data_IF_332993508905
#
_entry.id   IF_332993508905
#
_cell.length_a   1.000
_cell.length_b   1.000
_cell.length_c   1.000
_cell.angle_alpha   90.00
_cell.angle_beta   90.00
_cell.angle_gamma   90.00
#
_symmetry.space_group_name_H-M   'P 1'
#
loop_
_entity.id
_entity.type
_entity.pdbx_description
1 polymer ?
#
# COMPACT_ATOMS: atom_id res chain seq x y z
N UNK A 1 2.89 -54.21 -10.56
CA UNK A 1 1.72 -54.18 -10.44
C UNK A 1 1.33 -53.34 -10.97
N UNK A 2 0.82 -52.99 -12.50
CA UNK A 2 0.29 -51.84 -13.36
C UNK A 2 -1.25 -51.41 -13.52
N UNK A 3 -1.77 -50.31 -13.14
CA UNK A 3 -3.53 -50.17 -13.02
C UNK A 3 -3.35 -48.80 -14.01
N UNK A 4 -3.19 -48.64 -15.56
CA UNK A 4 -3.71 -47.82 -16.55
C UNK A 4 -5.57 -47.80 -16.08
N UNK A 5 -5.56 -46.49 -15.93
CA UNK A 5 -7.00 -45.93 -16.06
C UNK A 5 -7.32 -44.77 -17.20
N UNK A 6 -7.93 -44.95 -18.34
CA UNK A 6 -8.00 -44.10 -19.82
C UNK A 6 -9.17 -43.49 -19.59
N UNK A 7 -9.53 -42.28 -20.43
CA UNK A 7 -10.12 -41.36 -20.94
C UNK A 7 -11.60 -41.43 -20.64
N UNK A 8 -11.91 -39.94 -20.32
CA UNK A 8 -12.75 -39.56 -20.98
C UNK A 8 -12.78 -37.43 -21.43
N UNK A 9 -12.32 -37.56 -22.64
CA UNK A 9 -12.87 -36.06 -23.59
C UNK A 9 -14.17 -35.85 -23.48
N UNK A 10 -14.74 -34.41 -23.14
CA UNK A 10 -15.56 -33.99 -23.33
C UNK A 10 -15.86 -32.34 -23.66
N UNK A 11 -15.17 -32.07 -24.86
CA UNK A 11 -15.01 -30.93 -25.81
C UNK A 11 -16.86 -30.24 -26.13
N UNK A 12 -16.85 -28.88 -25.48
CA UNK A 12 -18.03 -28.12 -25.60
C UNK A 12 -17.51 -26.87 -26.21
N UNK A 13 -17.93 -26.73 -27.51
CA UNK A 13 -17.59 -25.21 -28.27
C UNK A 13 -18.98 -25.06 -28.34
N UNK A 14 -19.25 -23.48 -27.90
CA UNK A 14 -19.95 -23.04 -28.15
C UNK A 14 -20.01 -21.85 -29.09
N UNK A 15 -20.35 -22.12 -30.57
CA UNK A 15 -20.00 -20.79 -31.60
C UNK A 15 -21.91 -19.80 -31.98
N UNK A 16 -21.70 -19.08 -31.79
CA UNK A 16 -23.13 -18.10 -32.72
C UNK A 16 -23.88 -16.86 -32.18
N UNK A 17 -23.72 -16.10 -32.07
CA UNK A 17 -24.24 -14.91 -33.51
C UNK A 17 -23.79 -13.99 -33.26
N UNK A 18 -22.84 -12.80 -33.84
CA UNK A 18 -23.28 -11.52 -33.92
C UNK A 18 -24.25 -11.13 -35.18
N UNK A 19 -25.30 -10.02 -34.98
CA UNK A 19 -26.41 -9.25 -36.07
C UNK A 19 -25.99 -8.08 -35.09
N UNK A 20 -26.38 -6.90 -35.84
CA UNK A 20 -25.96 -6.27 -36.91
C UNK A 20 -26.46 -5.00 -36.30
N UNK A 21 -25.45 -3.97 -37.17
CA UNK A 21 -25.61 -2.56 -37.09
C UNK A 21 -26.95 -1.95 -38.28
N UNK A 22 -28.20 -1.17 -37.98
CA UNK A 22 -28.57 -0.31 -38.53
C UNK A 22 -29.16 0.63 -37.95
N UNK A 23 -28.27 1.61 -38.56
CA UNK A 23 -28.75 3.42 -38.37
C UNK A 23 -29.54 3.84 -39.91
N UNK A 24 -30.72 4.41 -40.09
CA UNK A 24 -30.67 6.04 -40.12
C UNK A 24 -31.97 7.11 -39.41
N UNK A 25 -32.22 7.89 -39.81
CA UNK A 25 -31.22 8.72 -40.08
C UNK A 25 -31.16 10.28 -38.98
N UNK A 26 -30.41 11.22 -39.84
CA UNK A 26 -30.60 13.02 -39.60
C UNK A 26 -31.53 13.26 -40.27
N UNK A 27 -32.61 14.24 -39.77
CA UNK A 27 -32.92 15.65 -40.23
C UNK A 27 -32.71 16.69 -39.52
N UNK A 28 -31.91 17.24 -40.06
CA UNK A 28 -31.67 18.70 -39.64
C UNK A 28 -32.90 19.59 -39.34
N UNK A 29 -33.87 20.61 -38.43
CA UNK A 29 -33.99 21.68 -38.87
C UNK A 29 -33.98 22.79 -37.47
N UNK A 30 -34.20 24.19 -38.04
CA UNK A 30 -33.49 25.39 -37.34
C UNK A 30 -34.86 26.10 -36.46
N UNK A 31 -33.79 26.62 -35.35
CA UNK A 31 -34.06 27.38 -34.53
C UNK A 31 -35.17 27.51 -33.40
N UNK A 32 -35.25 27.25 -32.20
CA UNK A 32 -35.59 28.91 -31.60
C UNK A 32 -35.39 28.48 -30.04
N UNK A 33 -35.01 28.89 -29.12
CA UNK A 33 -34.83 29.05 -27.75
C UNK A 33 -36.03 30.05 -27.01
N UNK A 34 -37.03 29.30 -26.36
CA UNK A 34 -37.09 30.44 -25.00
C UNK A 34 -36.69 29.33 -23.71
N UNK A 35 -36.34 29.84 -22.47
CA UNK A 35 -36.45 30.23 -21.51
C UNK A 35 -37.66 29.90 -21.05
N UNK A 36 -38.79 30.02 -20.26
CA UNK A 36 -38.07 29.43 -18.70
C UNK A 36 -39.07 28.56 -17.53
N UNK A 37 -39.42 28.08 -16.73
CA UNK A 37 -38.79 28.55 -15.02
C UNK A 37 -37.77 27.53 -14.75
N UNK A 38 -37.22 28.47 -13.30
CA UNK A 38 -36.61 27.70 -11.92
C UNK A 38 -37.49 26.96 -11.63
N UNK A 39 -37.46 25.65 -11.89
CA UNK A 39 -37.92 24.97 -10.93
C UNK A 39 -37.09 24.13 -10.03
N UNK A 40 -37.19 24.38 -9.03
CA UNK A 40 -36.07 24.05 -7.65
C UNK A 40 -35.87 22.63 -7.38
N UNK A 41 -34.68 22.20 -7.65
CA UNK A 41 -34.20 21.47 -7.80
C UNK A 41 -34.39 20.11 -6.13
N UNK A 42 -35.07 19.60 -6.05
CA UNK A 42 -35.28 18.74 -4.96
C UNK A 42 -33.54 18.64 -4.18
N UNK A 43 -33.23 18.87 -3.72
CA UNK A 43 -31.23 18.80 -2.92
C UNK A 43 -32.08 17.44 -2.36
N UNK A 44 -31.20 16.42 -2.78
CA UNK A 44 -31.21 14.75 -2.25
C UNK A 44 -30.46 15.82 -0.63
N UNK A 45 -31.29 15.18 0.48
CA UNK A 45 -30.35 15.74 1.47
C UNK A 45 -28.70 14.83 1.75
N UNK A 46 -27.74 16.17 1.02
CA UNK A 46 -26.48 15.23 1.47
C UNK A 46 -26.68 14.51 3.01
N UNK A 47 -26.79 13.09 2.26
CA UNK A 47 -26.22 12.59 3.80
C UNK A 47 -24.84 12.71 4.41
N UNK A 48 -25.09 13.00 5.75
CA UNK A 48 -23.48 13.09 6.40
C UNK A 48 -22.88 11.59 5.94
N UNK A 49 -21.71 11.51 4.74
CA UNK A 49 -21.30 10.81 4.85
C UNK A 49 -20.22 10.04 5.93
N UNK A 50 -20.52 10.74 6.85
CA UNK A 50 -19.06 10.40 8.20
C UNK A 50 -19.70 9.30 9.23
N UNK A 51 -20.69 8.71 9.11
CA UNK A 51 -21.13 7.47 10.08
C UNK A 51 -20.91 6.42 8.95
N UNK A 52 -20.87 6.21 7.87
CA UNK A 52 -20.79 4.99 6.95
C UNK A 52 -19.18 3.86 8.25
N UNK A 53 -18.33 4.31 8.53
CA UNK A 53 -17.38 3.49 8.54
C UNK A 53 -17.50 3.66 10.09
N UNK A 54 -16.84 2.16 11.17
CA UNK A 54 -16.62 2.57 12.90
C UNK A 54 -15.18 1.26 12.61
N UNK A 55 -14.45 1.91 13.69
CA UNK A 55 -13.43 0.74 14.31
C UNK A 55 -13.80 -0.48 14.35
N UNK A 56 -14.88 -1.23 14.32
CA UNK A 56 -14.65 -2.56 14.68
C UNK A 56 -15.00 -3.32 12.97
N UNK A 57 -15.50 -2.30 12.48
CA UNK A 57 -15.84 -2.94 11.00
C UNK A 57 -14.58 -3.81 10.39
N UNK A 58 -14.99 -5.09 9.85
CA UNK A 58 -14.16 -6.05 8.96
C UNK A 58 -13.27 -5.16 7.59
N UNK A 59 -12.62 -4.70 7.92
CA UNK A 59 -11.28 -4.35 7.40
C UNK A 59 -11.08 -4.85 5.76
N UNK A 60 -10.99 -6.38 5.95
CA UNK A 60 -11.05 -7.19 4.68
C UNK A 60 -11.96 -6.97 3.71
N UNK A 61 -13.41 -6.59 3.95
CA UNK A 61 -14.27 -6.13 3.13
C UNK A 61 -13.78 -5.04 1.65
N UNK A 62 -12.80 -4.11 2.58
CA UNK A 62 -12.26 -3.30 1.39
C UNK A 62 -10.73 -3.32 1.35
N UNK A 63 -10.30 -4.18 2.03
CA UNK A 63 -8.52 -3.74 2.27
C UNK A 63 -8.08 -5.09 1.94
N UNK A 64 -8.85 -6.15 1.66
CA UNK A 64 -8.34 -7.70 1.57
C UNK A 64 -7.03 -7.65 1.11
N UNK A 65 -5.71 -7.30 0.05
CA UNK A 65 -5.02 -7.45 0.33
C UNK A 65 -3.85 -6.73 1.29
N UNK A 66 -4.17 -6.16 1.90
CA UNK A 66 -3.86 -5.76 3.36
C UNK A 66 -3.89 -6.60 4.34
N UNK A 67 -4.58 -7.04 4.72
CA UNK A 67 -5.21 -8.49 5.79
C UNK A 67 -4.61 -9.69 4.79
N UNK A 68 -4.62 -10.38 3.75
CA UNK A 68 -3.56 -10.50 3.00
C UNK A 68 -2.23 -10.92 3.17
N UNK A 69 -1.42 -9.72 3.41
CA UNK A 69 -0.16 -9.46 3.37
C UNK A 69 0.30 -9.44 4.66
N UNK A 70 -0.59 -9.35 5.97
CA UNK A 70 -0.88 -9.92 7.52
C UNK A 70 -0.14 -11.56 7.44
N UNK A 71 -0.45 -12.06 6.28
CA UNK A 71 -0.23 -13.62 6.15
C UNK A 71 0.51 -13.82 5.89
N UNK A 72 1.25 -13.40 4.88
CA UNK A 72 2.57 -13.52 3.61
C UNK A 72 4.18 -13.36 4.47
N UNK A 73 4.48 -14.08 5.52
CA UNK A 73 5.77 -14.27 5.72
C UNK A 73 7.38 -13.24 5.05
N UNK A 74 6.89 -13.06 3.80
CA UNK A 74 7.69 -12.34 2.81
C UNK A 74 7.84 -10.63 3.64
N UNK A 75 6.73 -10.28 3.87
CA UNK A 75 6.61 -8.81 4.40
C UNK A 75 6.28 -8.54 6.04
N UNK A 76 7.30 -7.18 5.61
CA UNK A 76 7.32 -7.11 7.42
C UNK A 76 6.10 -7.30 8.44
N UNK A 77 4.95 -7.02 7.64
CA UNK A 77 3.71 -6.56 8.63
C UNK A 77 3.11 -7.76 8.75
N UNK A 78 3.58 -8.94 8.72
CA UNK A 78 3.72 -10.34 8.85
C UNK A 78 3.99 -10.67 10.42
N UNK A 79 5.19 -10.02 10.15
CA UNK A 79 5.42 -10.10 12.11
C UNK A 79 4.92 -9.75 13.25
N UNK A 80 4.66 -8.51 13.05
CA UNK A 80 3.67 -7.49 13.50
C UNK A 80 2.32 -7.92 13.98
N UNK A 81 1.63 -9.05 12.74
CA UNK A 81 0.37 -9.93 13.26
C UNK A 81 0.68 -10.83 14.27
N UNK A 82 1.61 -11.89 13.76
CA UNK A 82 1.80 -12.92 14.68
C UNK A 82 2.33 -12.28 16.04
N UNK A 83 2.60 -10.93 16.68
CA UNK A 83 2.85 -10.34 17.71
C UNK A 83 1.15 -9.65 18.04
N UNK A 84 0.27 -10.39 17.61
CA UNK A 84 -1.32 -9.57 17.94
C UNK A 84 -1.24 -8.35 17.26
N UNK A 85 -0.69 -8.06 16.46
CA UNK A 85 -1.48 -6.17 16.91
C UNK A 85 -2.21 -6.61 14.99
N UNK A 86 -2.79 -5.40 15.66
CA UNK A 86 -4.52 -5.30 14.27
C UNK A 86 -3.91 -3.80 13.89
N UNK A 87 -5.37 -3.55 12.77
CA UNK A 87 -4.88 -2.87 12.14
C UNK A 87 -4.70 -1.26 12.94
N UNK A 88 -5.60 -0.81 13.61
CA UNK A 88 -5.71 0.63 14.28
C UNK A 88 -4.44 0.58 15.30
N UNK A 89 -3.79 -0.25 15.39
CA UNK A 89 -2.54 -0.64 16.51
C UNK A 89 -1.26 0.61 15.82
N UNK A 90 -1.32 0.27 14.53
CA UNK A 90 -0.49 1.38 13.98
C UNK A 90 -1.52 2.47 12.90
N UNK A 91 -2.15 2.49 12.48
CA UNK A 91 -3.08 3.46 11.61
C UNK A 91 -3.71 4.41 12.71
N UNK A 92 -4.01 4.23 13.82
CA UNK A 92 -4.42 5.50 14.95
C UNK A 92 -5.90 5.34 14.19
N UNK A 93 -6.41 5.79 15.46
CA UNK A 93 -8.19 5.65 15.59
C UNK A 93 -8.19 6.95 14.66
N UNK A 94 -8.09 7.73 15.44
CA UNK A 94 -8.46 9.24 14.33
C UNK A 94 -8.24 9.58 12.96
N UNK A 95 -7.04 9.07 12.70
CA UNK A 95 -6.54 8.88 10.99
C UNK A 95 -7.06 7.85 10.19
N UNK A 96 -7.62 6.62 11.05
CA UNK A 96 -8.38 5.84 10.53
C UNK A 96 -9.73 7.14 9.44
N UNK A 97 -10.73 7.03 11.18
CA UNK A 97 -11.77 8.30 10.77
C UNK A 97 -11.88 9.32 10.32
N UNK A 98 -10.54 10.07 9.86
CA UNK A 98 -10.49 10.73 8.94
C UNK A 98 -10.56 10.66 7.25
N UNK A 99 -9.63 9.01 7.64
CA UNK A 99 -9.41 8.88 6.61
C UNK A 99 -10.48 7.81 5.29
N UNK A 100 -11.42 7.61 6.26
CA UNK A 100 -12.79 7.21 5.94
C UNK A 100 -14.07 8.08 5.47
N UNK A 101 -13.92 9.19 6.34
CA UNK A 101 -14.90 10.06 6.32
C UNK A 101 -14.96 11.03 4.94
N UNK A 102 -16.09 10.38 4.43
CA UNK A 102 -16.75 10.35 2.92
C UNK A 102 -16.12 9.87 1.98
N UNK A 103 -14.72 8.68 2.57
CA UNK A 103 -14.69 7.51 1.60
C UNK A 103 -15.60 6.85 0.96
N UNK A 104 -15.72 6.62 -0.39
CA UNK A 104 -16.90 6.23 -1.26
C UNK A 104 -15.91 5.09 -1.70
N UNK A 105 -14.66 5.05 -2.18
CA UNK A 105 -13.62 3.96 -3.31
C UNK A 105 -12.55 3.55 -1.85
N UNK A 106 -11.83 2.77 -2.54
CA UNK A 106 -10.65 2.42 -2.42
C UNK A 106 -9.81 2.73 -2.68
N UNK A 107 -8.88 3.19 -2.64
CA UNK A 107 -7.69 3.89 -3.20
C UNK A 107 -6.87 2.24 -3.68
N UNK A 108 -6.29 2.64 -5.17
CA UNK A 108 -5.53 1.12 -5.32
C UNK A 108 -4.25 1.43 -4.97
N UNK A 109 -3.90 2.54 -4.26
CA UNK A 109 -2.32 2.79 -3.61
C UNK A 109 -2.67 3.82 -2.46
N UNK A 110 -2.72 2.77 -1.53
CA UNK A 110 -2.60 4.00 -0.05
C UNK A 110 -1.46 4.01 0.44
N UNK A 111 -0.85 5.16 0.41
CA UNK A 111 0.57 5.45 1.22
C UNK A 111 0.04 6.25 2.46
N UNK A 112 0.29 5.43 3.19
CA UNK A 112 0.53 6.04 4.89
C UNK A 112 2.15 6.33 5.28
N UNK A 113 1.85 7.22 6.00
CA UNK A 113 3.34 7.41 6.52
C UNK A 113 3.62 7.36 8.13
N UNK A 114 4.27 6.57 8.81
CA UNK A 114 3.96 6.18 10.19
C UNK A 114 5.39 6.74 10.58
N UNK A 115 4.66 8.05 11.53
CA UNK A 115 6.20 8.27 12.15
C UNK A 115 6.80 7.69 12.95
N UNK A 116 8.04 7.90 13.20
CA UNK A 116 9.35 6.69 13.77
C UNK A 116 8.42 6.80 15.50
N UNK A 117 7.99 8.07 16.01
CA UNK A 117 7.59 7.49 17.25
C UNK A 117 6.80 6.72 17.67
N UNK A 118 6.10 6.37 16.82
CA UNK A 118 4.86 5.71 16.95
C UNK A 118 5.82 3.65 17.03
N UNK A 119 6.63 3.68 16.10
CA UNK A 119 7.70 2.80 16.57
C UNK A 119 8.39 2.12 17.44
N UNK A 120 8.43 3.07 18.00
CA UNK A 120 9.69 3.11 19.32
C UNK A 120 8.66 3.03 20.07
N UNK A 121 7.22 3.10 20.42
CA UNK A 121 6.66 2.65 21.53
C UNK A 121 6.91 1.31 21.75
N UNK A 122 6.94 0.37 20.94
CA UNK A 122 7.24 -1.16 20.79
C UNK A 122 9.19 -1.27 20.62
N UNK A 123 9.79 -0.75 19.70
CA UNK A 123 11.11 -0.98 19.18
C UNK A 123 11.78 -0.61 20.20
N UNK A 124 10.99 0.95 21.10
CA UNK A 124 12.59 1.60 21.46
C UNK A 124 13.62 2.55 20.98
N UNK A 125 14.28 3.00 21.68
CA UNK A 125 15.32 4.12 20.58
C UNK A 125 15.75 3.97 19.43
N UNK A 126 16.64 4.26 18.56
CA UNK A 126 17.72 3.79 17.74
C UNK A 126 18.80 3.40 17.91
N UNK A 127 19.21 3.45 19.71
CA UNK A 127 20.66 3.49 20.02
C UNK A 127 19.91 1.59 20.72
N UNK A 128 18.89 1.42 20.97
CA UNK A 128 18.70 0.32 21.44
C UNK A 128 18.23 -0.38 19.98
N UNK A 129 17.47 -0.14 18.93
CA UNK A 129 17.31 -0.81 17.42
C UNK A 129 18.97 -1.20 16.98
N UNK A 130 19.76 0.06 17.00
CA UNK A 130 21.30 -0.01 16.71
C UNK A 130 21.81 -1.36 17.46
N UNK A 131 21.80 -1.28 18.56
CA UNK A 131 22.36 -2.48 19.67
C UNK A 131 22.17 -3.95 18.92
N UNK A 132 20.48 -4.39 18.50
CA UNK A 132 19.88 -5.22 17.89
C UNK A 132 20.42 -5.87 16.60
N UNK A 133 20.35 -4.57 15.64
CA UNK A 133 21.24 -4.78 14.48
C UNK A 133 22.59 -4.85 14.21
N UNK A 134 23.09 -4.63 15.45
CA UNK A 134 24.95 -4.82 15.35
C UNK A 134 25.50 -5.81 14.55
N UNK A 135 25.03 -6.96 14.46
CA UNK A 135 25.11 -8.21 13.25
C UNK A 135 24.45 -7.92 12.05
N UNK A 136 23.81 -7.02 11.73
CA UNK A 136 23.14 -6.43 10.45
C UNK A 136 24.25 -7.02 9.35
N UNK A 137 23.56 -8.23 8.44
CA UNK A 137 24.38 -7.86 7.04
C UNK A 137 23.71 -7.30 5.39
N UNK A 138 22.84 -6.25 5.55
CA UNK A 138 21.89 -5.92 4.98
C UNK A 138 22.95 -5.07 4.18
N UNK A 139 23.52 -4.41 4.38
CA UNK A 139 24.36 -3.37 3.92
C UNK A 139 25.80 -3.70 3.78
N UNK A 140 26.53 -4.64 2.84
CA UNK A 140 27.51 -4.88 2.98
C UNK A 140 28.20 -4.10 2.53
N UNK A 141 29.38 -3.56 2.76
CA UNK A 141 31.31 -2.66 2.38
C UNK A 141 32.04 -3.86 1.61
N UNK A 142 32.16 -2.61 0.46
CA UNK A 142 33.19 -3.04 -0.73
C UNK A 142 34.56 -3.84 0.34
N UNK A 143 34.73 -3.54 1.46
CA UNK A 143 36.50 -3.61 2.01
C UNK A 143 36.32 -4.48 3.25
N UNK A 144 34.92 -5.15 2.82
CA UNK A 144 34.62 -6.00 3.67
C UNK A 144 34.01 -5.80 4.92
N UNK A 145 33.14 -6.75 5.84
CA UNK A 145 31.99 -6.23 6.81
C UNK A 145 30.58 -5.70 6.04
N UNK A 146 30.26 -5.26 7.44
CA UNK A 146 28.73 -4.77 7.31
C UNK A 146 28.41 -3.31 7.62
N UNK A 147 27.28 -2.74 6.93
CA UNK A 147 27.13 -1.20 7.73
C UNK A 147 25.71 -1.63 8.52
N UNK A 148 25.80 -1.32 9.81
CA UNK A 148 24.39 -1.29 10.86
C UNK A 148 23.61 0.04 9.59
N UNK A 149 22.37 -0.29 9.08
CA UNK A 149 21.33 0.65 8.95
C UNK A 149 20.90 1.75 9.81
N UNK A 150 20.94 1.09 10.91
CA UNK A 150 20.07 1.94 12.42
C UNK A 150 21.68 2.83 12.82
N UNK A 151 22.43 2.74 12.39
CA UNK A 151 23.56 3.48 13.09
C UNK A 151 23.93 5.20 11.76
N UNK A 152 23.53 6.23 12.75
CA UNK A 152 24.18 7.23 11.90
C UNK A 152 25.32 7.40 11.58
N UNK A 153 25.91 7.30 10.29
CA UNK A 153 27.49 7.04 9.99
C UNK A 153 28.32 7.93 10.03
N UNK A 154 28.13 9.62 9.82
CA UNK A 154 28.87 10.88 10.65
C UNK A 154 27.83 11.66 10.18
N UNK A 155 27.96 13.22 10.78
CA UNK A 155 27.42 14.42 10.51
C UNK A 155 26.95 14.85 9.29
N UNK A 156 27.03 13.97 8.12
CA UNK A 156 27.00 14.33 6.79
C UNK A 156 25.47 13.82 6.49
N UNK A 157 24.96 12.39 7.04
CA UNK A 157 24.00 11.96 7.22
C UNK A 157 23.13 12.46 8.29
N UNK A 158 21.71 12.18 7.80
CA UNK A 158 20.57 12.75 8.53
C UNK A 158 20.33 11.73 9.74
N UNK A 159 20.29 12.46 11.26
CA UNK A 159 20.06 11.81 12.39
C UNK A 159 18.99 11.22 12.45
N UNK A 160 17.95 11.84 11.88
CA UNK A 160 16.70 12.06 12.31
C UNK A 160 15.62 10.77 11.02
N UNK A 161 15.99 9.96 10.41
CA UNK A 161 15.36 9.06 9.26
C UNK A 161 14.14 8.14 9.98
N UNK A 162 13.19 8.51 9.49
CA UNK A 162 11.74 8.26 9.55
C UNK A 162 11.67 6.63 8.80
N UNK A 163 11.63 5.70 9.31
CA UNK A 163 11.59 4.27 9.51
C UNK A 163 10.54 4.00 8.37
N UNK A 164 9.39 4.53 8.08
CA UNK A 164 8.75 4.66 6.37
C UNK A 164 9.82 4.99 5.16
N UNK A 165 11.07 5.48 5.17
CA UNK A 165 12.05 5.22 4.16
C UNK A 165 12.06 3.93 3.43
N UNK A 166 12.84 3.45 4.97
CA UNK A 166 13.46 1.70 4.27
C UNK A 166 12.30 1.07 4.35
N UNK A 167 11.52 0.99 5.84
CA UNK A 167 10.24 -0.54 5.49
C UNK A 167 9.23 0.13 5.53
N UNK A 168 8.66 -1.09 4.66
CA UNK A 168 7.61 -1.04 4.04
C UNK A 168 6.51 -2.56 4.93
N UNK A 169 5.53 -1.86 5.04
CA UNK A 169 4.88 -3.11 6.06
C UNK A 169 4.43 -3.80 5.23
N UNK A 170 3.26 -3.20 4.17
CA UNK A 170 2.40 -4.16 3.41
C UNK A 170 3.03 -4.70 2.13
N UNK A 171 4.26 -4.55 1.85
CA UNK A 171 4.72 -4.67 -0.03
C UNK A 171 6.34 -4.79 0.65
N UNK A 172 6.62 -5.86 -0.47
CA UNK A 172 8.57 -5.74 -0.63
C UNK A 172 9.15 -4.82 -0.82
N UNK A 173 9.60 -3.87 -0.53
CA UNK A 173 11.05 -3.42 -1.15
C UNK A 173 12.38 -3.35 -0.31
N UNK A 174 13.28 -2.84 -1.32
CA UNK A 174 14.57 -3.07 -1.38
C UNK A 174 14.79 -1.71 0.08
N UNK A 175 15.44 -2.27 1.14
CA UNK A 175 15.44 -1.49 1.77
C UNK A 175 16.73 -0.89 1.90
N UNK A 176 17.71 -0.91 0.99
CA UNK A 176 18.88 -0.38 0.50
C UNK A 176 18.42 0.49 -0.60
N UNK A 177 17.64 0.64 -0.94
CA UNK A 177 17.20 1.73 -2.11
C UNK A 177 16.92 3.06 -1.55
N UNK A 178 16.23 3.56 -0.10
CA UNK A 178 17.49 5.01 0.30
C UNK A 178 18.91 5.16 0.61
N UNK A 179 19.76 4.10 0.61
CA UNK A 179 21.31 4.73 0.90
C UNK A 179 21.67 4.72 -0.39
N UNK A 180 21.00 4.22 -1.77
CA UNK A 180 21.05 4.08 -3.11
C UNK A 180 20.80 4.89 -3.54
N UNK A 181 20.13 5.79 -3.27
CA UNK A 181 19.34 6.85 -3.72
C UNK A 181 20.51 8.32 -3.85
N UNK A 182 21.50 8.14 -3.19
CA UNK A 182 22.72 8.68 -3.07
C UNK A 182 23.89 8.13 -3.10
N UNK A 183 24.48 6.69 -2.64
CA UNK A 183 24.94 5.63 -3.04
C UNK A 183 25.10 4.49 -4.30
N UNK A 184 24.70 5.63 -5.41
CA UNK A 184 24.11 4.53 -6.72
C UNK A 184 25.57 3.53 -6.98
N UNK A 185 26.56 3.65 -6.95
CA UNK A 185 27.15 2.32 -7.22
C UNK A 185 26.99 1.14 -6.65
N UNK A 186 26.46 1.61 -4.95
CA UNK A 186 26.17 0.17 -3.77
C UNK A 186 27.69 0.86 -2.61
N UNK A 187 28.49 1.12 -3.20
CA UNK A 187 29.70 1.85 -2.18
C UNK A 187 29.84 2.41 -1.26
N UNK A 188 29.46 1.90 -0.08
CA UNK A 188 29.14 2.35 1.22
C UNK A 188 30.36 3.23 1.91
N UNK A 189 31.56 2.69 1.63
CA UNK A 189 33.02 3.36 2.09
C UNK A 189 32.54 4.91 1.57
N UNK A 190 32.93 5.38 2.79
CA UNK A 190 32.66 7.04 3.17
C UNK A 190 34.16 7.50 2.14
N UNK A 191 34.38 8.96 1.78
CA UNK A 191 34.93 9.27 1.48
C UNK A 191 35.23 8.87 -0.29
N UNK A 192 34.31 7.76 -0.87
CA UNK A 192 34.89 7.47 -2.30
C UNK A 192 34.53 8.72 -3.24
N UNK A 193 33.28 9.09 -3.04
CA UNK A 193 32.71 10.19 -3.94
C UNK A 193 32.04 11.14 -3.29
N UNK A 194 32.15 11.25 -2.09
CA UNK A 194 32.11 12.67 -1.28
C UNK A 194 32.89 12.59 0.10
#
# INVERSE_FOLDING_TARGET
MMALIIMFLAIGVIAGCSNTADTPPQTTDTAQTPTPPTTGEPTAPATDTKDWWTPDMDCALCHASNVESMQNTKLTISAHAQEGQNCVDCHGLETLQEAHQGATTVPGNITVRMPKEMCFQCHGSYEEIAALTADSTVLPKKDGGYANPHVRPNENHDADVECYKCHKMHKEYDNRAECLSCHHTGELTCYTCH
#
